data_IF_331924360866
#
_entry.id   IF_331924360866
#
_cell.length_a   1.000
_cell.length_b   1.000
_cell.length_c   1.000
_cell.angle_alpha   90.00
_cell.angle_beta   90.00
_cell.angle_gamma   90.00
#
_symmetry.space_group_name_H-M   'P 1'
#
loop_
_entity.id
_entity.type
_entity.pdbx_description
1 polymer ?
#
# COMPACT_ATOMS: atom_id res chain seq x y z
N UNK A 1 -12.15 -13.73 -15.14
CA UNK A 1 -11.10 -13.81 -16.12
C UNK A 1 -10.71 -12.99 -16.53
N UNK A 2 -9.34 -11.59 -16.28
CA UNK A 2 -9.34 -10.78 -16.26
C UNK A 2 -8.64 -10.21 -18.11
N UNK A 3 -8.32 -11.46 -18.65
CA UNK A 3 -8.42 -12.09 -20.16
C UNK A 3 -9.31 -10.98 -21.24
N UNK A 4 -10.74 -11.75 -20.90
CA UNK A 4 -11.46 -11.52 -21.33
C UNK A 4 -12.58 -10.04 -20.37
N UNK A 5 -12.30 -9.99 -19.63
CA UNK A 5 -13.08 -8.35 -18.74
C UNK A 5 -12.23 -7.57 -19.29
N UNK A 6 -10.90 -7.48 -19.97
CA UNK A 6 -10.18 -6.22 -19.99
C UNK A 6 -10.75 -5.65 -21.17
N UNK A 7 -11.29 -5.85 -22.61
CA UNK A 7 -11.60 -5.28 -23.52
C UNK A 7 -13.11 -4.69 -23.40
N UNK A 8 -14.02 -5.26 -22.54
CA UNK A 8 -15.10 -4.81 -22.46
C UNK A 8 -15.16 -3.70 -21.30
N UNK A 9 -14.48 -4.08 -20.31
CA UNK A 9 -14.27 -2.92 -19.34
C UNK A 9 -13.11 -1.44 -19.84
N UNK A 10 -12.60 -1.64 -20.49
CA UNK A 10 -12.03 -0.47 -21.53
C UNK A 10 -12.97 0.53 -21.99
N UNK A 11 -13.93 -0.01 -22.82
CA UNK A 11 -14.81 0.39 -23.25
C UNK A 11 -15.81 1.03 -22.38
N UNK A 12 -15.97 0.38 -21.34
CA UNK A 12 -16.92 1.47 -20.16
C UNK A 12 -16.88 2.48 -19.59
N UNK A 13 -14.73 2.43 -19.38
CA UNK A 13 -14.02 3.75 -18.67
C UNK A 13 -14.44 4.86 -19.94
N UNK A 14 -13.64 4.27 -21.11
CA UNK A 14 -13.76 5.55 -22.37
C UNK A 14 -15.23 6.11 -22.34
N UNK A 15 -16.30 5.06 -22.52
CA UNK A 15 -18.01 6.12 -22.54
C UNK A 15 -17.51 6.88 -21.06
N UNK A 16 -17.52 6.45 -19.66
CA UNK A 16 -17.78 7.49 -19.02
C UNK A 16 -17.05 8.61 -19.15
N UNK A 17 -15.88 8.33 -19.58
CA UNK A 17 -14.82 9.75 -19.93
C UNK A 17 -15.63 10.41 -20.86
N UNK A 18 -16.05 10.40 -21.74
CA UNK A 18 -16.68 10.86 -22.86
C UNK A 18 -17.76 11.52 -22.39
N UNK A 19 -18.59 10.65 -21.63
CA UNK A 19 -19.90 11.17 -20.89
C UNK A 19 -19.70 13.03 -20.00
N UNK A 20 -18.34 12.40 -19.21
CA UNK A 20 -17.51 13.40 -18.20
C UNK A 20 -17.17 14.79 -18.72
N UNK A 21 -17.16 14.52 -21.07
CA UNK A 21 -16.96 15.76 -21.48
C UNK A 21 -15.98 16.20 -21.89
N UNK A 22 -15.36 14.87 -22.22
CA UNK A 22 -13.88 14.82 -23.10
C UNK A 22 -14.22 13.60 -24.50
N UNK A 23 -15.09 14.52 -25.49
CA UNK A 23 -15.57 13.70 -26.70
C UNK A 23 -14.16 13.51 -27.62
N UNK A 24 -14.20 12.37 -28.44
CA UNK A 24 -13.55 11.88 -29.37
C UNK A 24 -11.92 11.26 -28.55
N UNK A 25 -12.24 10.57 -27.28
CA UNK A 25 -11.13 10.54 -26.39
C UNK A 25 -10.29 9.12 -27.04
N UNK A 26 -10.81 8.31 -27.46
CA UNK A 26 -10.45 6.90 -28.34
C UNK A 26 -9.50 7.49 -29.12
N UNK A 27 -9.45 8.64 -29.92
CA UNK A 27 -9.25 9.33 -31.44
C UNK A 27 -8.03 9.70 -30.69
N UNK A 28 -8.04 10.03 -29.78
CA UNK A 28 -6.81 10.97 -28.81
C UNK A 28 -5.96 10.05 -28.30
N UNK A 29 -5.86 9.35 -27.92
CA UNK A 29 -4.99 8.08 -27.31
C UNK A 29 -3.53 7.65 -27.77
N UNK A 30 -2.99 8.26 -27.32
CA UNK A 30 -1.06 7.89 -28.17
C UNK A 30 -0.77 7.17 -27.66
N UNK A 31 -1.30 6.57 -26.32
CA UNK A 31 -0.27 5.64 -25.32
C UNK A 31 -1.10 4.80 -24.62
N UNK A 32 -1.03 3.70 -24.39
CA UNK A 32 -1.97 3.59 -23.43
C UNK A 32 -1.37 2.17 -22.25
N UNK A 33 -1.74 2.22 -21.28
CA UNK A 33 -0.72 1.03 -20.23
C UNK A 33 -1.83 0.69 -18.89
N UNK A 34 -2.53 -0.62 -19.39
CA UNK A 34 -3.58 -1.31 -18.70
C UNK A 34 -2.79 -2.04 -17.66
N UNK A 35 -3.53 -1.99 -16.61
CA UNK A 35 -3.14 -2.93 -15.39
C UNK A 35 -4.10 -3.46 -14.60
N UNK A 36 -4.32 -4.82 -14.76
CA UNK A 36 -5.60 -5.55 -14.17
C UNK A 36 -5.19 -6.40 -12.62
N UNK A 37 -6.41 -6.81 -12.05
CA UNK A 37 -5.87 -6.79 -10.89
C UNK A 37 -5.19 -7.78 -10.43
N UNK A 38 -4.90 -8.85 -12.12
CA UNK A 38 -3.97 -9.73 -11.73
C UNK A 38 -2.75 -9.59 -12.04
N UNK A 39 -2.58 -8.55 -13.27
CA UNK A 39 -1.42 -7.78 -13.47
C UNK A 39 -0.70 -6.65 -12.24
N UNK A 40 -2.00 -6.21 -11.53
CA UNK A 40 -1.40 -6.07 -9.60
C UNK A 40 -0.53 -6.72 -9.15
N UNK A 41 -1.30 -8.78 -9.03
CA UNK A 41 -0.54 -9.26 -9.10
C UNK A 41 0.65 -10.09 -9.10
N UNK A 42 0.77 -10.04 -10.28
CA UNK A 42 1.56 -10.53 -11.32
C UNK A 42 3.13 -9.75 -11.20
N UNK A 43 3.09 -8.62 -11.30
CA UNK A 43 3.67 -7.81 -12.04
C UNK A 43 4.43 -6.57 -10.77
N UNK A 44 3.45 -6.33 -9.66
CA UNK A 44 3.51 -5.68 -8.71
C UNK A 44 3.70 -6.42 -7.21
N UNK A 45 3.56 -7.55 -7.39
CA UNK A 45 3.43 -8.69 -5.58
C UNK A 45 1.99 -7.76 -4.74
N UNK A 46 1.16 -7.88 -5.87
CA UNK A 46 -0.04 -6.67 -4.63
C UNK A 46 -1.10 -8.10 -5.17
N UNK A 47 -1.12 -8.36 -3.16
CA UNK A 47 -2.02 -9.47 -3.09
C UNK A 47 -2.90 -9.80 -3.51
N UNK A 48 -4.30 -10.58 -4.20
CA UNK A 48 -5.02 -10.51 -4.90
C UNK A 48 -5.45 -9.30 -5.53
N UNK A 49 -4.38 -8.51 -6.05
CA UNK A 49 -4.77 -7.53 -7.04
C UNK A 49 -5.70 -5.50 -5.67
N UNK A 50 -5.37 -6.03 -5.16
CA UNK A 50 -6.05 -5.29 -3.59
C UNK A 50 -4.83 -3.95 -3.43
N UNK A 51 -5.12 -3.12 -3.93
CA UNK A 51 -4.32 -2.23 -4.28
C UNK A 51 -4.47 -0.87 -2.84
N UNK A 52 -5.40 -1.82 -2.29
CA UNK A 52 -5.48 -0.84 -1.08
C UNK A 52 -5.63 -2.09 0.47
N UNK A 53 -5.23 -3.40 -0.11
CA UNK A 53 -4.92 -4.39 0.82
C UNK A 53 -6.35 -4.75 1.40
N UNK A 54 -6.97 -4.85 2.88
CA UNK A 54 -7.45 -5.38 3.70
C UNK A 54 -8.70 -4.53 2.87
N UNK A 55 -9.72 -5.21 3.03
CA UNK A 55 -11.26 -4.52 2.83
C UNK A 55 -11.85 -3.88 4.21
N UNK A 56 -12.63 -2.97 3.54
CA UNK A 56 -13.24 -1.76 4.46
C UNK A 56 -14.51 -2.28 5.24
N UNK A 57 -14.34 -3.67 5.54
CA UNK A 57 -15.40 -4.29 6.53
C UNK A 57 -15.13 -4.11 8.20
N UNK A 58 -16.10 -3.97 8.82
CA UNK A 58 -15.74 -3.99 10.34
C UNK A 58 -14.62 -4.61 11.16
N UNK A 59 -14.85 -5.72 10.35
CA UNK A 59 -13.86 -7.14 10.92
C UNK A 59 -12.51 -6.96 10.20
N UNK A 60 -12.17 -6.05 9.23
CA UNK A 60 -11.13 -5.67 8.77
C UNK A 60 -10.19 -4.53 8.86
N UNK A 61 -10.81 -3.52 10.14
CA UNK A 61 -10.55 -2.24 10.22
C UNK A 61 -10.09 -2.08 11.54
N UNK A 62 -9.88 -0.91 12.06
CA UNK A 62 -8.98 -0.57 13.42
C UNK A 62 -8.42 -1.52 14.58
N UNK A 63 -8.68 -1.40 15.38
CA UNK A 63 -7.94 -2.70 16.02
C UNK A 63 -8.06 -4.25 16.15
N UNK A 64 -8.92 -4.74 14.54
CA UNK A 64 -8.32 -5.60 14.08
C UNK A 64 -7.74 -5.85 12.95
N UNK A 65 -6.91 -5.22 12.79
CA UNK A 65 -6.21 -5.08 12.08
C UNK A 65 -4.96 -5.82 12.47
N UNK A 66 -3.57 -6.41 11.63
CA UNK A 66 -2.65 -6.83 12.06
C UNK A 66 -1.79 -6.15 12.66
N UNK A 67 -1.39 -5.97 13.85
CA UNK A 67 -0.89 -5.10 14.64
C UNK A 67 0.72 -4.99 14.08
N UNK A 68 1.72 -3.83 14.15
CA UNK A 68 2.57 -3.62 13.81
C UNK A 68 3.89 -4.38 14.21
N UNK A 69 3.74 -5.23 15.82
CA UNK A 69 4.72 -6.65 16.11
C UNK A 69 3.67 -7.29 15.70
N UNK A 70 4.42 -8.85 14.68
CA UNK A 70 3.33 -9.89 14.76
C UNK A 70 3.30 -10.55 15.78
N UNK A 71 2.20 -10.97 16.45
CA UNK A 71 1.85 -11.61 17.30
C UNK A 71 2.44 -12.93 18.08
N UNK A 72 2.84 -13.68 16.74
CA UNK A 72 3.43 -15.20 17.51
C UNK A 72 5.09 -15.40 16.95
N UNK A 73 5.37 -14.18 16.89
CA UNK A 73 6.85 -14.16 16.43
C UNK A 73 7.74 -13.18 17.16
N UNK A 74 8.52 -13.19 18.04
CA UNK A 74 9.58 -12.27 18.48
C UNK A 74 10.56 -11.71 17.34
N UNK A 75 10.34 -10.93 17.41
CA UNK A 75 11.56 -9.94 16.73
C UNK A 75 11.06 -9.94 15.08
N UNK A 76 9.83 -10.13 15.31
CA UNK A 76 9.30 -9.85 13.43
C UNK A 76 7.95 -8.57 13.68
N UNK A 77 8.07 -7.67 12.69
CA UNK A 77 7.20 -6.40 12.85
C UNK A 77 6.88 -6.37 10.90
N UNK A 78 5.44 -6.08 10.90
CA UNK A 78 4.67 -5.88 9.87
C UNK A 78 4.90 -3.86 9.80
N UNK A 79 4.64 -3.88 8.35
CA UNK A 79 4.35 -2.45 8.15
C UNK A 79 3.83 -2.46 6.48
N UNK A 80 3.07 -1.40 5.93
CA UNK A 80 2.20 -1.01 5.59
C UNK A 80 0.83 -1.01 5.02
N UNK A 81 0.14 -1.04 3.94
CA UNK A 81 -1.17 -0.87 4.05
C UNK A 81 -1.82 -1.86 4.23
N UNK A 82 -1.86 -3.45 4.59
CA UNK A 82 -2.54 -4.18 5.37
C UNK A 82 -2.05 -4.31 6.79
N UNK A 83 -1.20 -3.48 7.26
CA UNK A 83 -1.21 -3.37 8.76
C UNK A 83 -1.64 -1.84 9.59
N UNK A 84 -1.91 -2.05 10.67
CA UNK A 84 -2.06 -0.65 12.03
C UNK A 84 -1.26 0.46 11.09
N UNK A 85 -1.76 1.68 11.12
CA UNK A 85 -3.28 1.76 11.14
C UNK A 85 -4.28 1.57 9.98
N UNK A 86 -3.72 1.30 8.83
CA UNK A 86 -4.79 1.35 7.51
C UNK A 86 -3.88 1.80 6.57
N UNK A 87 -4.65 1.31 4.86
CA UNK A 87 -4.16 1.87 3.76
C UNK A 87 -4.30 3.36 3.79
N UNK A 88 -3.47 3.50 2.51
CA UNK A 88 -3.44 5.24 1.78
C UNK A 88 -1.94 5.78 2.63
N UNK A 89 -1.16 6.73 1.56
CA UNK A 89 0.20 7.02 2.09
C UNK A 89 -0.12 7.79 3.22
N UNK A 90 -0.82 8.46 3.91
CA UNK A 90 -0.26 8.97 5.48
C UNK A 90 -0.15 8.40 6.37
N UNK A 91 -1.01 7.36 6.32
CA UNK A 91 -1.07 6.33 7.80
C UNK A 91 0.06 5.03 7.36
N UNK A 92 0.21 4.82 5.99
CA UNK A 92 1.32 3.87 5.67
C UNK A 92 2.59 4.55 6.13
N UNK A 93 2.80 6.14 5.92
CA UNK A 93 3.99 6.12 6.93
C UNK A 93 3.75 6.38 8.23
N UNK A 94 2.58 6.82 8.39
CA UNK A 94 2.91 6.33 10.67
C UNK A 94 3.02 5.12 10.66
N UNK A 95 1.99 4.20 10.36
CA UNK A 95 2.48 2.82 10.52
C UNK A 95 4.34 2.31 10.60
N UNK A 96 4.73 2.95 9.49
CA UNK A 96 6.54 3.24 9.72
C UNK A 96 7.06 3.76 11.01
N UNK A 97 6.59 4.59 11.12
CA UNK A 97 7.19 5.60 12.77
C UNK A 97 6.73 4.77 13.60
N UNK A 98 5.69 4.07 13.58
CA UNK A 98 5.05 3.22 15.04
C UNK A 98 6.06 1.89 15.13
N UNK A 99 5.89 1.39 13.69
CA UNK A 99 6.78 -0.11 13.71
C UNK A 99 8.44 0.39 14.05
N UNK A 100 9.23 1.47 13.43
CA UNK A 100 10.35 1.90 13.87
C UNK A 100 10.42 1.99 15.34
N UNK A 101 9.64 2.68 16.05
CA UNK A 101 9.65 3.07 17.79
C UNK A 101 9.31 1.20 18.44
N UNK A 102 8.51 0.42 17.68
CA UNK A 102 8.37 -0.57 18.64
C UNK A 102 9.80 -1.48 18.81
N UNK A 103 10.33 -1.53 17.29
CA UNK A 103 11.98 -1.97 17.10
C UNK A 103 12.52 -1.34 17.49
N UNK A 104 12.66 -0.16 17.97
CA UNK A 104 13.79 0.80 19.09
C UNK A 104 13.64 0.24 20.31
N UNK A 105 12.33 0.41 20.88
CA UNK A 105 12.02 -0.40 22.30
C UNK A 105 12.33 -1.45 22.28
N UNK A 106 12.39 -2.37 21.66
CA UNK A 106 12.97 -4.04 21.77
C UNK A 106 14.43 -4.23 21.56
N UNK A 107 15.02 -3.19 20.75
CA UNK A 107 16.89 -3.44 20.95
C UNK A 107 17.21 -2.63 21.83
N UNK A 108 16.67 -1.54 23.11
CA UNK A 108 17.06 -0.95 23.88
C UNK A 108 17.61 0.57 22.99
N UNK A 109 17.40 0.53 21.77
CA UNK A 109 17.51 1.63 21.01
C UNK A 109 17.36 2.93 21.82
N UNK A 110 17.37 4.32 21.75
CA UNK A 110 16.84 5.47 22.47
C UNK A 110 15.40 6.11 20.93
N UNK A 111 14.30 5.95 21.66
CA UNK A 111 13.28 6.71 20.87
C UNK A 111 13.41 7.49 20.37
N UNK A 112 13.90 8.06 18.77
CA UNK A 112 13.60 9.65 18.30
C UNK A 112 12.33 10.15 18.47
N UNK A 113 12.32 11.04 19.33
CA UNK A 113 10.92 12.26 19.51
C UNK A 113 10.36 12.70 17.95
N UNK A 114 12.09 13.14 17.13
CA UNK A 114 11.45 13.93 15.99
C UNK A 114 11.49 13.38 15.11
N UNK A 115 10.11 13.71 14.07
CA UNK A 115 10.13 13.87 12.39
C UNK A 115 10.69 13.93 12.11
N UNK A 116 12.44 13.95 12.51
CA UNK A 116 13.31 14.75 11.04
C UNK A 116 14.46 13.92 11.24
N UNK A 117 14.92 13.74 10.04
CA UNK A 117 16.91 12.81 10.11
C UNK A 117 17.54 12.22 10.81
N UNK A 118 17.07 10.57 10.91
CA UNK A 118 18.39 10.10 10.86
C UNK A 118 19.66 10.27 11.22
N UNK A 119 19.93 10.70 12.17
CA UNK A 119 21.28 10.67 12.99
C UNK A 119 22.64 9.80 11.72
N UNK A 120 23.08 10.74 10.79
CA UNK A 120 23.92 9.49 10.21
C UNK A 120 24.90 8.92 10.98
N UNK A 121 24.82 6.94 11.30
CA UNK A 121 24.71 5.89 12.01
C UNK A 121 26.54 6.30 12.07
N UNK A 122 26.90 6.82 12.83
CA UNK A 122 28.00 6.64 13.65
C UNK A 122 28.40 5.06 13.37
N UNK A 123 29.42 5.19 12.39
CA UNK A 123 29.98 3.49 12.13
C UNK A 123 30.86 3.76 13.50
N UNK A 124 30.25 2.66 14.45
CA UNK A 124 31.06 2.65 15.51
C UNK A 124 32.24 0.95 15.17
N UNK A 125 33.14 1.66 14.62
CA UNK A 125 34.35 0.54 13.71
C UNK A 125 34.44 -0.05 16.05
N UNK A 126 34.57 -1.49 15.54
CA UNK A 126 35.49 -2.73 16.61
C UNK A 126 36.29 -2.71 15.73
#
# INVERSE_FOLDING_TARGET
DWQKELAPFREIALDRIQALGVPNIRERIRYEKIVTPQGWLDDYAVGYGATFNLSHEIGQMLHWRPGNRFQNTQGLYLVGGGTHPGSGLPVIYEGARITTRLLQADLGLPVSERGGVLPAYAVAAQ
#
